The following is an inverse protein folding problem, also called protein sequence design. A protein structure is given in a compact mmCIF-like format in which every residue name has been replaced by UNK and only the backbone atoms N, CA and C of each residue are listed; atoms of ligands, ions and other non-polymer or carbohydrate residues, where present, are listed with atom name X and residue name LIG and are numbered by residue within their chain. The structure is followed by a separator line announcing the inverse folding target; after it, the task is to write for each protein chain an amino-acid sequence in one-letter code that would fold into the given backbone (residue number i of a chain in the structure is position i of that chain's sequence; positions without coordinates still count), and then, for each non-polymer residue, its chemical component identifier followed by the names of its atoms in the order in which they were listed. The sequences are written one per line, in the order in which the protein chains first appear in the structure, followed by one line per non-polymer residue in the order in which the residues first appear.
data_IF_853615973860
#
_entry.id   IF_853615973860
#
_cell.length_a   1.000
_cell.length_b   1.000
_cell.length_c   1.000
_cell.angle_alpha   90.00
_cell.angle_beta   90.00
_cell.angle_gamma   90.00
#
_symmetry.space_group_name_H-M   'P 1'
#
loop_
_entity.id
_entity.type
_entity.pdbx_description
1 polymer ?
#
# COMPACT_ATOMS: atom_id res chain seq x y z
N UNK A 1 -1.02 2.91 14.38
CA UNK A 1 -0.68 4.41 12.93
C UNK A 1 -0.41 3.59 11.51
N UNK A 2 0.31 3.12 11.62
CA UNK A 2 0.60 1.81 10.22
C UNK A 2 -0.48 1.64 9.60
N UNK A 3 -1.40 0.61 10.16
CA UNK A 3 -2.52 0.27 9.57
C UNK A 3 -3.33 0.91 8.91
N UNK A 4 -3.64 2.44 9.34
CA UNK A 4 -4.24 3.51 8.81
C UNK A 4 -3.43 3.75 7.72
N UNK A 5 -2.17 3.81 7.53
CA UNK A 5 -1.31 4.11 6.10
C UNK A 5 -1.56 3.40 5.46
N UNK A 6 -1.86 2.03 5.96
CA UNK A 6 -1.65 1.12 4.85
C UNK A 6 -3.41 0.96 4.38
N UNK A 7 -4.45 1.56 5.19
CA UNK A 7 -5.73 1.29 4.98
C UNK A 7 -5.61 2.81 3.92
N UNK A 8 -4.79 3.92 4.12
CA UNK A 8 -4.92 4.97 3.04
C UNK A 8 -4.62 4.70 1.92
N UNK A 9 -3.61 3.84 1.57
CA UNK A 9 -2.67 3.62 0.38
C UNK A 9 -3.59 2.34 -0.65
N UNK A 10 -4.97 2.27 -0.04
CA UNK A 10 -5.82 1.59 -1.23
C UNK A 10 -5.48 -0.08 -0.87
N UNK A 11 -4.93 -0.27 0.41
CA UNK A 11 -4.35 -1.70 0.69
C UNK A 11 -5.69 -2.57 0.93
N UNK A 12 -5.46 -3.50 -0.02
CA UNK A 12 -6.67 -5.02 0.59
C UNK A 12 -5.75 -5.96 1.64
N UNK A 13 -6.08 -5.45 2.68
CA UNK A 13 -6.02 -6.59 3.98
C UNK A 13 -6.29 -7.91 3.99
N UNK A 14 -5.12 -8.59 3.57
CA UNK A 14 -5.55 -10.02 3.88
C UNK A 14 -5.94 -11.00 5.53
N UNK A 15 -4.56 -10.69 6.57
CA UNK A 15 -4.49 -10.99 7.40
C UNK A 15 -3.89 -10.04 8.73
N UNK A 16 -3.96 -9.83 9.53
CA UNK A 16 -3.18 -9.45 10.99
C UNK A 16 -3.29 -10.26 11.97
N UNK A 17 -1.78 -10.30 12.10
CA UNK A 17 -1.48 -11.64 13.23
C UNK A 17 -0.48 -10.46 13.95
N UNK A 18 -1.30 -10.69 15.21
CA UNK A 18 -0.51 -10.37 16.85
C UNK A 18 0.64 -11.41 17.52
N UNK A 19 1.50 -10.87 17.64
CA UNK A 19 2.79 -11.98 18.30
C UNK A 19 3.08 -11.43 19.25
N UNK A 20 2.59 -11.48 20.78
CA UNK A 20 3.27 -10.49 21.60
C UNK A 20 3.00 -8.81 21.57
N UNK A 21 4.07 -8.28 21.24
CA UNK A 21 4.66 -7.18 21.27
C UNK A 21 5.06 -6.81 19.63
N UNK A 22 4.98 -7.56 18.45
CA UNK A 22 4.91 -7.86 17.06
C UNK A 22 3.39 -8.04 16.45
N UNK A 23 3.10 -6.99 15.52
CA UNK A 23 2.31 -6.94 14.55
C UNK A 23 2.54 -7.46 13.42
N UNK A 24 2.21 -8.43 12.47
CA UNK A 24 2.65 -8.62 10.95
C UNK A 24 1.08 -8.33 10.04
N UNK A 25 1.11 -7.88 9.42
CA UNK A 25 0.19 -7.09 8.18
C UNK A 25 0.44 -7.61 7.37
N UNK A 26 -0.28 -8.71 6.72
CA UNK A 26 -0.42 -9.15 5.21
C UNK A 26 -1.32 -8.65 4.62
N UNK A 27 -0.94 -8.11 2.98
CA UNK A 27 -1.77 -6.84 2.39
C UNK A 27 -1.06 -6.57 1.31
N UNK A 28 -2.23 -6.47 0.39
CA UNK A 28 -2.20 -6.25 -1.03
C UNK A 28 -2.03 -4.98 -1.40
N UNK A 29 -1.20 -4.15 -1.63
CA UNK A 29 -1.09 -2.47 -2.64
C UNK A 29 -1.32 -2.25 -4.07
N UNK A 30 -1.51 -1.21 -4.58
CA UNK A 30 -1.64 -1.25 -5.51
C UNK A 30 -0.34 -0.42 -5.85
N UNK A 31 0.86 -0.71 -6.69
CA UNK A 31 2.14 -0.53 -7.24
C UNK A 31 2.38 0.79 -7.23
N UNK A 32 1.09 1.52 -7.75
CA UNK A 32 1.20 3.28 -7.88
C UNK A 32 0.76 4.11 -6.41
N UNK A 33 1.05 3.67 -5.81
CA UNK A 33 0.65 3.80 -4.18
C UNK A 33 1.84 3.42 -3.12
N UNK A 34 2.84 3.12 -3.29
CA UNK A 34 3.86 2.72 -2.53
C UNK A 34 4.93 3.34 -2.66
N UNK A 35 4.86 4.43 -3.72
CA UNK A 35 6.34 5.70 -3.60
C UNK A 35 6.26 6.30 -2.32
N UNK A 36 6.97 6.55 -1.80
CA UNK A 36 7.28 6.86 -0.46
C UNK A 36 7.06 6.05 0.86
N UNK A 37 7.13 4.83 0.59
CA UNK A 37 6.63 4.00 1.27
C UNK A 37 7.63 3.95 2.82
N UNK A 38 8.62 3.24 2.27
CA UNK A 38 9.51 3.17 3.47
C UNK A 38 9.81 4.24 3.84
N UNK A 39 9.86 5.33 3.40
CA UNK A 39 10.03 6.58 4.25
C UNK A 39 9.12 7.03 5.66
N UNK A 40 8.01 6.83 5.18
CA UNK A 40 7.08 7.09 5.58
C UNK A 40 6.96 5.65 6.92
N UNK A 41 6.94 4.31 6.48
CA UNK A 41 7.14 3.51 7.65
C UNK A 41 8.25 3.64 8.48
N UNK A 42 9.15 4.20 7.96
CA UNK A 42 10.62 4.38 8.82
C UNK A 42 9.80 5.17 10.14
N UNK A 43 9.31 6.38 9.32
CA UNK A 43 8.86 7.37 10.47
C UNK A 43 7.82 7.21 11.30
N UNK A 44 6.49 6.30 11.05
CA UNK A 44 5.73 5.77 11.98
C UNK A 44 6.15 4.43 12.81
N UNK A 45 7.35 3.88 12.24
CA UNK A 45 7.72 3.14 13.54
C UNK A 45 8.69 3.45 14.48
N UNK A 46 9.21 4.68 14.28
CA UNK A 46 10.26 5.30 14.69
C UNK A 46 11.64 4.16 14.61
N UNK A 47 11.56 3.78 13.07
CA UNK A 47 12.84 3.19 12.59
C UNK A 47 12.87 1.40 12.88
N UNK A 48 11.59 0.78 13.53
CA UNK A 48 11.88 -0.58 14.16
C UNK A 48 11.04 -1.44 13.22
N UNK A 49 10.26 -0.80 11.79
CA UNK A 49 9.43 -1.82 11.21
C UNK A 49 10.50 -2.46 10.34
N UNK A 50 9.99 -3.27 9.52
CA UNK A 50 10.62 -3.87 8.09
C UNK A 50 9.14 -4.26 7.12
N UNK A 51 9.58 -4.08 5.97
CA UNK A 51 8.31 -4.94 5.22
C UNK A 51 9.17 -5.19 4.36
N UNK A 52 8.60 -6.23 3.46
CA UNK A 52 9.11 -6.55 2.24
C UNK A 52 7.73 -6.92 0.87
N UNK A 53 8.55 -6.46 -0.45
CA UNK A 53 7.20 -6.36 -1.30
C UNK A 53 7.81 -7.45 -2.48
N UNK A 54 6.27 -8.07 -2.91
CA UNK A 54 7.00 -8.20 -4.16
C UNK A 54 5.66 -8.54 -5.31
N UNK A 55 5.96 -8.22 -6.09
CA UNK A 55 5.11 -8.43 -7.71
C UNK A 55 3.77 -9.84 -7.31
N UNK A 56 2.53 -9.39 -7.10
CA UNK A 56 1.30 -10.36 -6.90
C UNK A 56 0.60 -10.77 -8.32
N UNK A 57 0.12 -9.85 -8.81
CA UNK A 57 -0.81 -9.27 -9.72
C UNK A 57 -0.73 -8.46 -10.52
N UNK A 58 -1.76 -8.06 -12.12
CA UNK A 58 -2.41 -6.78 -12.39
C UNK A 58 -3.77 -7.16 -11.90
N UNK A 59 -4.25 -6.07 -11.89
CA UNK A 59 -5.57 -5.97 -11.47
C UNK A 59 -6.32 -4.43 -12.11
N UNK A 60 -7.74 -4.88 -12.89
CA UNK A 60 -8.33 -3.63 -13.30
C UNK A 60 -8.42 -2.72 -11.97
N UNK A 61 -8.15 -1.34 -12.61
CA UNK A 61 -8.23 -0.57 -12.11
C UNK A 61 -9.81 0.11 -11.82
N UNK A 62 -10.55 0.55 -10.60
CA UNK A 62 -11.83 1.03 -10.36
C UNK A 62 -12.09 2.27 -11.30
N UNK A 63 -13.62 2.38 -12.32
CA UNK A 63 -13.44 2.65 -13.49
C UNK A 63 -13.35 4.50 -13.44
N UNK A 64 -13.58 5.49 -11.67
CA UNK A 64 -13.61 6.15 -11.81
C UNK A 64 -11.96 6.99 -12.08
N UNK A 65 -11.23 6.07 -11.37
CA UNK A 65 -9.92 6.18 -11.42
C UNK A 65 -8.96 5.85 -13.13
N UNK A 66 -9.60 5.11 -13.50
CA UNK A 66 -9.06 4.56 -14.59
C UNK A 66 -9.52 5.40 -15.83
N UNK A 67 -11.03 6.46 -15.97
CA UNK A 67 -10.98 7.25 -16.54
C UNK A 67 -9.95 8.85 -16.45
N UNK A 68 -9.61 8.58 -15.02
CA UNK A 68 -8.84 9.67 -14.74
C UNK A 68 -7.19 9.61 -15.57
N UNK A 69 -6.98 8.46 -15.49
CA UNK A 69 -5.36 8.44 -16.24
C UNK A 69 -5.79 8.19 -17.45
N UNK A 70 -6.46 7.53 -18.23
CA UNK A 70 -6.46 7.54 -19.59
C UNK A 70 -7.09 9.54 -19.87
N UNK A 71 -7.39 10.23 -19.53
CA UNK A 71 -7.72 11.21 -19.68
C UNK A 71 -6.44 12.17 -19.82
N UNK A 72 -5.64 11.78 -18.72
CA UNK A 72 -4.17 11.97 -18.54
C UNK A 72 -3.21 12.07 -19.49
N UNK A 73 -3.03 10.58 -20.13
CA UNK A 73 -2.29 10.08 -20.92
C UNK A 73 -2.62 10.54 -22.38
N UNK A 74 -4.00 11.18 -22.61
CA UNK A 74 -4.61 11.41 -24.07
C UNK A 74 -4.28 12.93 -24.09
N UNK A 75 -3.98 13.66 -22.73
CA UNK A 75 -3.36 15.39 -22.77
C UNK A 75 -1.71 15.65 -22.92
N UNK A 76 -1.03 14.47 -23.24
CA UNK A 76 0.25 13.97 -22.89
C UNK A 76 0.77 13.71 -24.59
#
# INVERSE_FOLDING_TARGET
EILGDVNSRRAHIESIETHETLCIIRCYVPLAETFGFAGDLRSLSQGRANYTMEFCRYQELPGDLARQHMAEMVMK
#
